data_IF_439078872817
#
_entry.id   IF_439078872817
#
_cell.length_a   1.000
_cell.length_b   1.000
_cell.length_c   1.000
_cell.angle_alpha   90.00
_cell.angle_beta   90.00
_cell.angle_gamma   90.00
#
_symmetry.space_group_name_H-M   'P 1'
#
loop_
_entity.id
_entity.type
_entity.pdbx_description
1 polymer ?
#
# COMPACT_ATOMS: atom_id res chain seq x y z
N UNK A 1 -10.06 1.58 -28.67
CA UNK A 1 -9.71 0.58 -27.39
C UNK A 1 -10.19 1.85 -26.26
N UNK A 2 -11.03 1.58 -25.83
CA UNK A 2 -11.58 2.00 -24.74
C UNK A 2 -10.83 1.67 -23.30
N UNK A 3 -9.74 2.74 -22.77
CA UNK A 3 -9.08 2.39 -21.27
C UNK A 3 -10.05 2.31 -20.26
N UNK A 4 -10.62 1.59 -19.55
CA UNK A 4 -11.44 1.33 -18.40
C UNK A 4 -11.49 2.29 -17.38
N UNK A 5 -12.18 3.06 -16.59
CA UNK A 5 -11.65 4.14 -15.39
C UNK A 5 -11.00 3.15 -14.33
N UNK A 6 -11.06 2.32 -14.56
CA UNK A 6 -9.95 1.44 -13.48
C UNK A 6 -8.92 1.12 -14.19
N UNK A 7 -8.78 0.98 -14.92
CA UNK A 7 -6.57 1.29 -16.11
C UNK A 7 -6.33 2.50 -15.92
N UNK A 8 -7.19 3.47 -15.80
CA UNK A 8 -6.56 4.69 -15.91
C UNK A 8 -6.14 5.13 -14.35
N UNK A 9 -7.35 4.96 -13.44
CA UNK A 9 -6.67 4.86 -12.25
C UNK A 9 -5.48 4.14 -11.64
N UNK A 10 -5.14 2.66 -12.08
CA UNK A 10 -3.79 2.07 -11.96
C UNK A 10 -2.83 2.57 -12.74
N UNK A 11 -3.14 3.08 -13.77
CA UNK A 11 -2.03 3.89 -14.26
C UNK A 11 -1.41 4.97 -13.42
N UNK A 12 -2.66 5.96 -13.26
CA UNK A 12 -2.46 6.93 -12.55
C UNK A 12 -1.72 6.81 -10.82
N UNK A 13 -1.73 5.47 -10.29
CA UNK A 13 -1.30 5.11 -9.08
C UNK A 13 0.34 4.79 -9.63
N UNK A 14 0.98 4.32 -10.61
CA UNK A 14 2.20 4.06 -10.90
C UNK A 14 3.30 5.38 -11.65
N UNK A 15 2.08 6.28 -11.74
CA UNK A 15 3.07 7.65 -12.42
C UNK A 15 3.24 8.55 -11.31
N UNK A 16 2.67 8.13 -10.09
CA UNK A 16 2.57 8.95 -8.79
C UNK A 16 1.95 10.21 -8.74
N UNK A 17 0.78 10.27 -9.69
CA UNK A 17 -0.17 11.35 -9.86
C UNK A 17 -1.18 11.53 -8.84
N UNK A 18 -1.59 12.39 -8.43
CA UNK A 18 -2.36 12.88 -7.13
C UNK A 18 -4.16 12.01 -7.65
N UNK A 19 -4.59 11.22 -6.32
CA UNK A 19 -5.79 10.57 -6.38
C UNK A 19 -6.81 11.50 -5.42
N UNK A 20 -7.82 11.65 -5.76
CA UNK A 20 -8.78 12.57 -5.23
C UNK A 20 -9.93 11.73 -3.87
N UNK A 21 -9.95 11.97 -2.80
CA UNK A 21 -10.59 11.90 -2.14
C UNK A 21 -11.20 12.77 -1.30
N UNK A 22 -12.03 12.39 -0.19
CA UNK A 22 -12.96 13.50 0.53
C UNK A 22 -12.99 13.10 2.11
N UNK A 23 -12.86 14.29 2.44
CA UNK A 23 -12.33 14.48 3.77
C UNK A 23 -13.36 15.42 4.41
N UNK A 24 -14.63 15.34 5.28
CA UNK A 24 -15.60 15.99 5.51
C UNK A 24 -16.26 16.32 4.09
N UNK A 25 -16.58 17.70 4.38
CA UNK A 25 -17.17 17.91 2.87
C UNK A 25 -15.98 18.24 1.48
N UNK A 26 -14.85 18.52 1.93
CA UNK A 26 -13.72 19.13 1.05
C UNK A 26 -12.73 17.65 0.66
N UNK A 27 -12.53 18.54 -1.10
CA UNK A 27 -11.88 17.45 -1.61
C UNK A 27 -10.24 17.95 -1.74
N UNK A 28 -9.70 16.56 -1.51
CA UNK A 28 -8.23 16.57 -1.66
C UNK A 28 -7.85 15.51 -2.88
N UNK A 29 -6.20 15.90 -2.99
CA UNK A 29 -5.64 14.94 -4.16
C UNK A 29 -4.35 14.70 -3.46
N UNK A 30 -3.92 13.33 -3.01
CA UNK A 30 -3.02 12.85 -2.57
C UNK A 30 -2.12 12.06 -3.12
N UNK A 31 -0.54 12.62 -3.07
CA UNK A 31 0.32 11.72 -3.74
C UNK A 31 0.75 10.66 -3.35
N UNK A 32 1.23 9.20 -3.96
CA UNK A 32 1.48 8.38 -3.32
C UNK A 32 2.61 8.72 -2.22
N UNK A 33 3.32 8.26 -1.38
CA UNK A 33 5.13 7.94 -0.82
C UNK A 33 5.90 7.54 -1.95
N UNK A 34 7.08 8.27 -1.80
CA UNK A 34 8.25 7.71 -2.41
C UNK A 34 8.73 6.68 -2.43
N UNK A 35 9.62 5.93 -2.88
CA UNK A 35 10.08 4.43 -3.17
C UNK A 35 11.25 4.36 -1.46
N UNK A 36 11.25 5.54 -0.92
CA UNK A 36 12.45 5.71 0.34
C UNK A 36 11.48 5.17 1.50
N UNK A 37 10.23 6.01 1.06
CA UNK A 37 8.97 5.26 2.58
C UNK A 37 8.86 4.06 2.65
N UNK A 38 9.16 3.10 1.40
CA UNK A 38 8.41 1.83 1.08
C UNK A 38 8.71 0.99 2.47
N UNK A 39 9.99 0.91 3.17
CA UNK A 39 10.61 0.15 4.01
C UNK A 39 9.72 0.44 5.35
N UNK A 40 9.62 1.40 5.59
CA UNK A 40 8.67 1.85 6.73
C UNK A 40 6.87 1.78 6.63
N UNK A 41 6.27 1.88 5.18
CA UNK A 41 4.93 1.46 5.11
C UNK A 41 4.91 -0.25 5.40
N UNK A 42 5.76 -0.82 4.90
CA UNK A 42 5.51 -2.65 4.84
C UNK A 42 5.73 -2.67 6.16
N UNK A 43 6.40 -1.86 7.42
CA UNK A 43 6.30 -2.17 8.32
C UNK A 43 4.62 -2.28 9.35
N UNK A 44 4.32 -0.74 8.68
CA UNK A 44 2.54 -0.19 9.15
C UNK A 44 1.95 -1.97 8.85
N UNK A 45 1.67 -1.59 7.66
CA UNK A 45 0.83 -2.85 6.92
C UNK A 45 1.10 -4.11 7.79
N UNK A 46 2.50 -4.58 7.91
CA UNK A 46 2.62 -5.72 8.50
C UNK A 46 1.80 -5.78 10.65
N UNK A 47 2.00 -4.94 11.18
CA UNK A 47 1.50 -4.55 11.93
C UNK A 47 -0.24 -4.35 11.97
N UNK A 48 -0.83 -3.73 10.85
CA UNK A 48 -2.09 -3.70 10.71
C UNK A 48 -3.12 -5.37 10.41
N UNK A 49 -1.92 -6.04 9.27
CA UNK A 49 -2.15 -7.31 9.13
C UNK A 49 -2.18 -8.05 10.48
N UNK A 50 -0.93 -8.19 11.22
CA UNK A 50 -1.30 -8.99 12.53
C UNK A 50 -2.36 -8.47 13.42
N UNK A 51 -2.49 -7.26 13.41
CA UNK A 51 -3.85 -6.78 14.52
C UNK A 51 -5.14 -7.35 13.73
N UNK A 52 -5.51 -7.43 12.44
CA UNK A 52 -6.88 -7.98 11.95
C UNK A 52 -6.88 -9.49 12.29
N UNK A 53 -5.51 -10.18 12.13
CA UNK A 53 -5.30 -11.56 12.36
C UNK A 53 -5.59 -12.41 13.39
N UNK A 54 -5.67 -11.27 14.73
CA UNK A 54 -5.72 -11.55 16.18
C UNK A 54 -7.05 -11.72 16.64
N UNK A 55 -7.67 -12.11 15.99
CA UNK A 55 -9.42 -12.55 16.13
C UNK A 55 -9.94 -12.13 17.48
N UNK A 56 -9.58 -10.64 17.94
CA UNK A 56 -10.15 -10.15 18.97
C UNK A 56 -11.04 -9.29 18.16
N UNK A 57 -12.18 -9.35 19.03
CA UNK A 57 -13.44 -8.72 18.31
C UNK A 57 -13.53 -6.72 18.65
N UNK A 58 -12.70 -6.50 20.05
CA UNK A 58 -12.55 -5.24 20.51
C UNK A 58 -11.13 -4.62 19.63
N UNK A 59 -10.28 -4.64 19.95
CA UNK A 59 -8.97 -4.32 19.05
C UNK A 59 -8.66 -3.95 18.10
N UNK A 60 -9.08 -2.41 18.50
CA UNK A 60 -8.65 -1.61 16.87
C UNK A 60 -7.09 -1.65 16.44
N UNK A 61 -6.97 -1.34 15.29
CA UNK A 61 -5.69 -1.54 14.82
C UNK A 61 -4.38 -0.65 15.82
N UNK A 62 -5.19 0.52 16.53
CA UNK A 62 -4.51 1.21 16.72
C UNK A 62 -3.93 0.87 18.63
N UNK A 63 -4.72 0.19 18.70
CA UNK A 63 -4.63 -0.57 20.52
C UNK A 63 -3.06 -1.75 20.01
N UNK A 64 -3.05 -2.18 19.02
CA UNK A 64 -1.86 -3.14 18.16
C UNK A 64 -0.47 -2.35 17.83
N UNK A 65 -0.57 -1.27 17.61
CA UNK A 65 0.16 -0.45 17.69
C UNK A 65 1.14 -0.13 18.77
N UNK A 66 2.67 -0.21 18.85
CA UNK A 66 3.64 0.34 19.95
C UNK A 66 3.99 1.63 19.42
N UNK A 67 4.37 2.53 20.48
CA UNK A 67 5.27 3.67 20.73
C UNK A 67 5.66 3.61 19.40
N UNK A 68 6.51 2.61 18.52
CA UNK A 68 7.78 3.23 17.57
C UNK A 68 6.79 2.95 16.40
N UNK A 69 6.02 2.36 15.88
CA UNK A 69 4.75 2.11 15.06
C UNK A 69 4.23 3.45 14.96
N UNK A 70 3.61 3.72 15.40
CA UNK A 70 2.65 5.02 15.97
C UNK A 70 3.45 6.67 15.33
N UNK A 71 4.72 6.44 15.42
CA UNK A 71 5.44 7.30 15.84
C UNK A 71 6.03 6.85 13.68
N UNK A 72 6.51 6.18 13.53
CA UNK A 72 6.27 5.73 11.60
C UNK A 72 4.96 6.04 11.18
N UNK A 73 4.24 5.64 11.28
CA UNK A 73 3.12 6.51 11.18
C UNK A 73 2.55 7.75 10.87
N UNK A 74 2.72 8.39 11.62
CA UNK A 74 2.49 9.45 11.84
C UNK A 74 3.53 10.52 11.12
N UNK A 75 4.78 10.46 10.75
CA UNK A 75 6.19 10.39 9.88
C UNK A 75 5.48 10.54 8.13
N UNK A 76 4.92 9.18 8.46
CA UNK A 76 4.76 9.10 6.63
C UNK A 76 3.31 9.55 6.37
N UNK A 77 2.59 10.16 7.46
CA UNK A 77 1.23 10.47 6.90
C UNK A 77 1.67 12.08 7.07
N UNK A 78 2.61 12.58 7.34
CA UNK A 78 3.09 13.58 7.44
C UNK A 78 3.98 14.25 6.07
N UNK A 79 4.47 12.93 5.66
CA UNK A 79 5.28 13.02 4.99
C UNK A 79 4.34 13.25 3.36
N UNK A 80 3.44 12.55 3.22
CA UNK A 80 2.60 12.17 1.96
C UNK A 80 1.88 13.51 2.17
N UNK A 81 1.37 14.06 2.96
CA UNK A 81 0.72 15.69 3.05
C UNK A 81 2.14 16.73 2.87
N UNK A 82 3.22 16.47 3.19
CA UNK A 82 3.96 17.34 2.40
C UNK A 82 4.55 17.51 0.79
N UNK A 83 4.77 15.87 0.31
CA UNK A 83 4.79 15.52 -1.03
C UNK A 83 3.31 15.85 -2.20
N UNK A 84 2.19 16.27 -1.43
CA UNK A 84 0.51 16.30 -1.69
C UNK A 84 0.57 18.05 -2.43
N UNK A 85 1.29 18.54 -1.38
CA UNK A 85 1.14 20.10 -0.59
C UNK A 85 2.34 20.68 -0.17
N UNK A 86 3.46 20.65 -0.81
CA UNK A 86 4.64 21.41 -0.26
C UNK A 86 4.65 22.97 -0.19
N UNK A 87 3.50 23.38 -0.01
CA UNK A 87 3.51 24.76 0.19
C UNK A 87 3.17 25.52 1.60
N UNK A 88 2.36 24.07 2.03
CA UNK A 88 2.35 23.92 3.79
C UNK A 88 3.22 24.03 4.56
N UNK A 89 3.48 24.96 5.66
CA UNK A 89 4.26 25.03 6.99
C UNK A 89 4.18 23.74 7.42
N UNK A 90 5.32 23.31 8.39
CA UNK A 90 5.45 22.07 9.21
C UNK A 90 4.22 22.39 10.21
N UNK A 91 3.74 23.18 10.85
CA UNK A 91 2.61 22.92 11.82
C UNK A 91 1.00 22.94 11.00
N UNK A 92 1.17 23.73 9.94
CA UNK A 92 -0.07 23.11 9.26
C UNK A 92 -0.24 21.88 8.89
N UNK A 93 0.85 21.14 8.51
CA UNK A 93 0.74 19.64 8.05
C UNK A 93 0.72 18.91 9.28
N UNK A 94 1.10 19.24 10.58
CA UNK A 94 1.11 18.37 11.70
C UNK A 94 -0.53 18.47 12.24
N UNK A 95 -1.09 20.15 12.18
CA UNK A 95 -2.35 20.45 12.29
C UNK A 95 -3.05 19.38 12.09
N UNK A 96 -2.92 19.77 10.25
CA UNK A 96 -3.56 18.80 9.78
C UNK A 96 -3.90 17.14 9.61
N UNK A 97 -2.64 16.88 10.06
CA UNK A 97 -2.23 15.46 10.10
C UNK A 97 -3.11 14.50 11.35
N UNK A 98 -3.38 15.85 13.03
CA UNK A 98 -3.71 15.04 14.00
C UNK A 98 -5.12 15.46 13.87
N UNK A 99 -5.62 16.11 12.94
CA UNK A 99 -7.19 16.50 12.61
C UNK A 99 -8.26 15.10 12.05
N UNK A 100 -7.09 14.86 11.26
CA UNK A 100 -7.82 13.56 9.71
C UNK A 100 -6.77 12.62 10.04
N UNK A 101 -6.23 12.01 11.61
CA UNK A 101 -5.53 11.13 11.65
C UNK A 101 -5.83 9.44 11.05
N UNK A 102 -6.99 9.57 11.47
CA UNK A 102 -7.86 8.29 10.50
C UNK A 102 -8.12 8.13 9.28
N UNK A 103 -8.63 9.00 8.78
CA UNK A 103 -8.86 9.48 7.49
C UNK A 103 -7.94 9.48 6.51
N UNK A 104 -6.41 9.77 6.70
CA UNK A 104 -5.42 9.82 5.99
C UNK A 104 -4.30 8.63 6.84
N UNK A 105 -4.47 7.68 7.61
CA UNK A 105 -4.31 6.78 7.78
C UNK A 105 -4.96 5.61 6.44
N UNK A 106 -6.37 5.54 6.74
CA UNK A 106 -6.86 4.80 4.83
C UNK A 106 -6.64 5.41 3.93
N UNK A 107 -6.69 6.76 3.61
CA UNK A 107 -6.09 7.51 2.26
C UNK A 107 -4.82 6.69 1.81
N UNK A 108 -3.94 6.85 2.99
CA UNK A 108 -2.33 6.44 2.59
C UNK A 108 -2.24 4.68 2.45
N UNK A 109 -2.90 4.20 3.14
CA UNK A 109 -3.33 2.56 2.46
C UNK A 109 -3.63 1.92 0.96
N UNK A 110 -4.68 2.91 0.73
CA UNK A 110 -5.24 3.19 -0.76
C UNK A 110 -4.72 3.48 -1.83
N UNK A 111 -3.66 4.65 -1.67
CA UNK A 111 -3.12 5.25 -2.43
C UNK A 111 -1.76 4.63 -2.97
N UNK A 112 -1.01 4.05 -1.48
CA UNK A 112 0.12 2.69 -1.31
C UNK A 112 -0.09 1.39 -1.88
N UNK A 113 -1.47 1.74 -2.50
CA UNK A 113 -1.40 -0.18 -2.27
C UNK A 113 -0.78 -0.64 -3.06
N UNK A 114 0.64 -1.39 -2.25
CA UNK A 114 1.78 -2.29 -2.73
C UNK A 114 1.29 -3.79 -3.54
N UNK A 115 -0.19 -3.41 -4.37
CA UNK A 115 -0.40 -4.81 -5.10
C UNK A 115 -0.61 -6.03 -4.28
N UNK A 116 -0.57 -6.39 -2.81
CA UNK A 116 -0.38 -7.62 -2.06
C UNK A 116 -1.89 -8.43 -3.01
N UNK A 117 -2.76 -7.80 -3.25
CA UNK A 117 -3.84 -8.27 -4.32
C UNK A 117 -3.29 -9.12 -5.67
N UNK A 118 -1.96 -8.84 -6.19
CA UNK A 118 -1.48 -8.63 -7.45
C UNK A 118 0.04 -9.88 -7.03
N UNK A 119 0.26 -9.91 -5.84
CA UNK A 119 1.56 -11.05 -5.92
C UNK A 119 1.31 -12.04 -5.82
N UNK A 120 0.70 -12.67 -5.01
CA UNK A 120 -0.07 -13.88 -5.22
C UNK A 120 -0.35 -14.31 -6.69
N UNK A 121 -1.37 -13.55 -7.58
CA UNK A 121 -1.28 -13.89 -8.86
C UNK A 121 0.13 -14.16 -9.50
N UNK A 122 1.10 -13.32 -9.27
CA UNK A 122 1.98 -13.50 -9.68
C UNK A 122 2.89 -14.14 -9.61
N UNK A 123 3.28 -14.87 -7.97
CA UNK A 123 3.82 -16.02 -8.16
C UNK A 123 3.01 -17.32 -8.25
N UNK A 124 1.65 -17.44 -8.42
CA UNK A 124 1.01 -18.65 -9.13
C UNK A 124 1.30 -18.54 -10.71
N UNK A 125 1.32 -17.39 -11.37
CA UNK A 125 2.02 -17.42 -12.90
C UNK A 125 3.59 -17.76 -13.06
N UNK A 126 3.91 -17.58 -12.15
CA UNK A 126 5.76 -17.89 -11.63
C UNK A 126 5.95 -19.39 -11.56
N UNK A 127 4.88 -19.76 -10.66
CA UNK A 127 4.96 -21.34 -10.42
C UNK A 127 4.61 -22.12 -12.00
N UNK A 128 3.19 -21.39 -12.93
CA UNK A 128 2.89 -22.10 -13.60
C UNK A 128 3.95 -22.04 -15.02
N UNK A 129 4.36 -20.72 -14.70
CA UNK A 129 5.96 -20.92 -15.82
C UNK A 129 7.06 -22.15 -15.59
N UNK A 130 7.41 -22.15 -14.42
CA UNK A 130 8.72 -22.73 -13.95
C UNK A 130 7.98 -24.21 -14.28
N UNK A 131 6.70 -25.18 -14.33
CA UNK A 131 6.03 -25.95 -14.32
C UNK A 131 6.01 -26.34 -15.79
N UNK A 132 5.95 -25.58 -16.49
CA UNK A 132 6.27 -25.32 -18.14
C UNK A 132 7.78 -24.96 -18.89
N UNK A 133 8.48 -24.82 -17.84
CA UNK A 133 9.73 -25.08 -18.65
C UNK A 133 10.62 -26.35 -17.62
N UNK A 134 9.95 -27.31 -17.20
CA UNK A 134 10.56 -28.89 -17.10
C UNK A 134 10.56 -29.10 -18.29
N UNK A 135 11.58 -29.41 -19.67
CA UNK A 135 11.27 -30.32 -20.51
C UNK A 135 10.92 -31.70 -20.12
N UNK A 136 10.61 -32.84 -20.13
CA UNK A 136 10.63 -34.12 -20.01
C UNK A 136 12.15 -34.66 -20.36
N UNK A 137 13.06 -34.84 -19.31
CA UNK A 137 13.83 -35.39 -19.64
C UNK A 137 13.72 -37.35 -18.53
N UNK A 138 12.55 -37.64 -18.97
CA UNK A 138 11.86 -39.21 -18.52
C UNK A 138 11.74 -39.37 -19.52
N UNK A 139 12.17 -40.71 -20.04
CA UNK A 139 12.45 -41.87 -20.44
C UNK A 139 13.25 -42.00 -21.98
N UNK A 140 14.28 -42.31 -21.76
CA UNK A 140 15.48 -43.09 -22.81
C UNK A 140 16.16 -43.72 -22.30
N UNK A 141 16.12 -44.94 -21.51
CA UNK A 141 16.86 -46.24 -21.21
C UNK A 141 16.15 -47.36 -21.22
N UNK A 142 15.20 -47.88 -21.92
CA UNK A 142 15.14 -48.87 -21.51
C UNK A 142 15.61 -49.83 -23.20
N UNK A 143 16.11 -51.08 -22.84
CA UNK A 143 16.88 -51.61 -24.32
C UNK A 143 18.11 -51.32 -24.55
N UNK A 144 18.89 -52.11 -24.03
CA UNK A 144 19.99 -53.48 -24.94
C UNK A 144 20.31 -54.10 -23.64
#
# INVERSE_FOLDING_TARGET
MDISKEEIEKLRKHMGLAQEFKIGNDTFHFKPLNAEDIPDLIEIIRVFKNAAESGKEDTTWLDAMDRESMLKLIKLLKKMVSISYPDLSEEEVKSFVSANFINLTIIMMQINDLGAKNVNRIQEKLAELRSRRMPKQAKANGGA
#
